data_IF_937397888584
#
_entry.id   IF_937397888584
#
_cell.length_a   1.000
_cell.length_b   1.000
_cell.length_c   1.000
_cell.angle_alpha   90.00
_cell.angle_beta   90.00
_cell.angle_gamma   90.00
#
_symmetry.space_group_name_H-M   'P 1'
#
loop_
_entity.id
_entity.type
_entity.pdbx_description
1 polymer ?
#
# COMPACT_ATOMS: atom_id res chain seq x y z
N UNK A 1 152.52 -137.57 -84.84
CA UNK A 1 152.99 -136.67 -84.16
C UNK A 1 152.28 -135.16 -85.06
N UNK A 2 151.54 -134.73 -85.06
CA UNK A 2 151.01 -133.49 -85.38
C UNK A 2 149.63 -132.72 -84.80
N UNK A 3 150.03 -131.50 -84.12
CA UNK A 3 149.37 -131.04 -83.41
C UNK A 3 148.61 -129.28 -83.97
N UNK A 4 147.56 -128.29 -83.76
CA UNK A 4 147.55 -127.27 -82.91
C UNK A 4 146.91 -126.53 -84.79
N UNK A 5 145.75 -126.76 -84.70
CA UNK A 5 145.17 -125.33 -85.74
C UNK A 5 143.69 -124.93 -85.28
N UNK A 6 143.34 -124.95 -83.76
CA UNK A 6 141.87 -125.21 -83.28
C UNK A 6 141.51 -123.49 -82.69
N UNK A 7 142.68 -122.48 -82.95
CA UNK A 7 142.17 -121.55 -81.81
C UNK A 7 141.68 -120.24 -82.32
N UNK A 8 141.31 -120.21 -83.63
CA UNK A 8 141.25 -118.81 -84.23
C UNK A 8 139.73 -118.81 -84.37
N UNK A 9 138.44 -119.54 -85.14
CA UNK A 9 137.29 -119.70 -84.84
C UNK A 9 136.46 -119.05 -83.43
N UNK A 10 136.93 -119.45 -82.53
CA UNK A 10 136.06 -119.34 -81.44
C UNK A 10 136.11 -117.65 -80.96
N UNK A 11 136.90 -116.76 -80.66
CA UNK A 11 137.74 -115.87 -80.34
C UNK A 11 136.51 -114.56 -81.00
N UNK A 12 136.34 -114.68 -82.96
CA UNK A 12 135.56 -114.49 -83.54
C UNK A 12 133.99 -114.70 -82.80
N UNK A 13 133.51 -115.48 -82.90
CA UNK A 13 131.91 -115.78 -82.36
C UNK A 13 131.55 -115.55 -81.07
N UNK A 14 132.88 -115.43 -80.33
CA UNK A 14 132.66 -114.95 -79.02
C UNK A 14 132.87 -113.15 -79.13
N UNK A 15 132.97 -112.40 -80.10
CA UNK A 15 133.08 -111.44 -80.48
C UNK A 15 131.79 -110.86 -80.79
N UNK A 16 131.11 -111.49 -81.96
CA UNK A 16 130.13 -111.66 -82.35
C UNK A 16 128.66 -111.66 -81.68
N UNK A 17 128.84 -112.67 -80.45
CA UNK A 17 128.01 -113.12 -79.81
C UNK A 17 128.21 -111.70 -78.73
N UNK A 18 128.78 -111.42 -77.82
CA UNK A 18 129.20 -109.86 -77.53
C UNK A 18 128.29 -108.78 -78.08
N UNK A 19 128.86 -108.29 -80.04
CA UNK A 19 128.27 -107.29 -80.47
C UNK A 19 126.95 -107.73 -80.31
N UNK A 20 126.23 -108.78 -80.37
CA UNK A 20 124.79 -108.83 -80.53
C UNK A 20 124.11 -108.79 -79.21
N UNK A 21 124.93 -109.14 -78.63
CA UNK A 21 124.26 -108.95 -76.49
C UNK A 21 124.32 -107.51 -76.55
N UNK A 22 125.52 -106.80 -76.32
CA UNK A 22 125.23 -105.53 -76.25
C UNK A 22 124.37 -104.22 -77.54
N UNK A 23 123.94 -105.25 -78.73
CA UNK A 23 123.04 -104.55 -79.44
C UNK A 23 121.63 -105.06 -78.80
N UNK A 24 121.24 -106.12 -78.44
CA UNK A 24 120.36 -106.46 -77.48
C UNK A 24 120.31 -106.25 -76.43
N UNK A 25 120.90 -105.19 -75.59
CA UNK A 25 121.26 -104.12 -74.52
C UNK A 25 120.86 -103.23 -74.98
N UNK A 26 121.40 -102.60 -76.15
CA UNK A 26 121.32 -101.46 -76.90
C UNK A 26 119.55 -101.04 -76.70
N UNK A 27 118.83 -101.72 -77.80
CA UNK A 27 117.61 -101.64 -78.06
C UNK A 27 116.91 -102.39 -77.13
N UNK A 28 117.29 -102.76 -75.79
CA UNK A 28 116.14 -103.33 -74.77
C UNK A 28 116.36 -101.47 -73.92
N UNK A 29 117.46 -100.78 -73.79
CA UNK A 29 117.99 -99.78 -73.26
C UNK A 29 117.03 -98.57 -73.67
N UNK A 30 116.52 -98.69 -75.10
CA UNK A 30 116.25 -97.79 -76.31
C UNK A 30 114.60 -98.33 -75.76
N UNK A 31 114.26 -99.34 -76.04
CA UNK A 31 112.59 -99.40 -75.94
C UNK A 31 112.23 -99.04 -74.20
N UNK A 32 113.10 -99.51 -73.38
CA UNK A 32 113.11 -99.05 -71.77
C UNK A 32 113.03 -97.20 -71.99
N UNK A 33 113.73 -96.97 -72.55
CA UNK A 33 114.12 -95.15 -72.52
C UNK A 33 112.25 -94.66 -73.09
N UNK A 34 111.77 -95.71 -73.92
CA UNK A 34 110.80 -95.31 -75.12
C UNK A 34 109.64 -95.60 -74.35
N UNK A 35 109.73 -96.34 -72.89
CA UNK A 35 108.51 -96.73 -72.22
C UNK A 35 108.12 -96.00 -70.90
N UNK A 36 109.51 -95.82 -70.34
CA UNK A 36 109.77 -94.38 -69.82
C UNK A 36 109.12 -93.12 -70.29
N UNK A 37 109.87 -92.61 -71.15
CA UNK A 37 109.31 -91.33 -71.99
C UNK A 37 107.23 -91.36 -72.19
N UNK A 38 106.90 -92.97 -72.33
CA UNK A 38 105.27 -92.31 -72.42
C UNK A 38 105.24 -92.66 -71.33
N UNK A 39 105.17 -93.21 -70.08
CA UNK A 39 105.06 -93.20 -69.57
C UNK A 39 105.21 -91.81 -68.38
N UNK A 40 106.34 -91.21 -68.38
CA UNK A 40 106.62 -89.41 -68.15
C UNK A 40 105.58 -88.31 -68.98
N UNK A 41 105.50 -89.03 -69.97
CA UNK A 41 104.01 -87.70 -70.88
C UNK A 41 103.11 -88.27 -70.70
N UNK A 42 102.49 -89.32 -70.17
CA UNK A 42 101.62 -90.04 -69.35
C UNK A 42 101.22 -89.32 -67.71
N UNK A 43 102.14 -89.06 -67.38
CA UNK A 43 102.30 -88.44 -65.85
C UNK A 43 102.18 -87.09 -65.71
N UNK A 44 102.52 -86.20 -67.23
CA UNK A 44 102.52 -84.71 -67.13
C UNK A 44 101.41 -85.04 -67.85
N UNK A 45 100.45 -84.95 -68.99
CA UNK A 45 99.33 -84.80 -69.18
C UNK A 45 98.37 -85.31 -67.79
N UNK A 46 98.72 -85.81 -66.71
CA UNK A 46 97.68 -86.32 -66.02
C UNK A 46 97.60 -84.67 -64.85
N UNK A 47 99.04 -84.54 -64.68
CA UNK A 47 99.78 -83.17 -63.80
C UNK A 47 98.74 -82.17 -64.64
N UNK A 48 98.83 -81.94 -66.12
CA UNK A 48 98.34 -81.05 -66.69
C UNK A 48 96.73 -81.13 -66.22
N UNK A 49 96.12 -82.04 -66.48
CA UNK A 49 94.67 -82.24 -66.52
C UNK A 49 94.04 -81.74 -64.84
N UNK A 50 95.29 -82.69 -64.15
CA UNK A 50 94.69 -82.32 -62.59
C UNK A 50 94.83 -80.56 -62.20
N UNK A 51 96.21 -79.90 -62.62
CA UNK A 51 96.45 -78.41 -62.05
C UNK A 51 95.54 -77.61 -62.83
N UNK A 52 94.67 -77.83 -64.25
CA UNK A 52 93.66 -77.19 -64.79
C UNK A 52 92.07 -77.80 -64.14
N UNK A 53 91.93 -78.76 -63.25
CA UNK A 53 90.84 -78.70 -62.41
C UNK A 53 91.01 -78.12 -61.17
N UNK A 54 91.85 -77.91 -60.89
CA UNK A 54 92.25 -77.38 -59.40
C UNK A 54 92.56 -75.98 -59.89
N UNK A 55 92.84 -75.45 -61.06
CA UNK A 55 92.79 -74.00 -61.01
C UNK A 55 91.13 -73.98 -61.81
N UNK A 56 90.87 -74.71 -62.10
CA UNK A 56 89.28 -74.31 -62.11
C UNK A 56 88.27 -74.17 -60.74
N UNK A 57 88.24 -75.21 -59.96
CA UNK A 57 87.99 -75.84 -58.45
C UNK A 57 88.24 -74.07 -57.71
N UNK A 58 89.57 -73.27 -57.72
CA UNK A 58 89.65 -72.01 -57.44
C UNK A 58 89.35 -71.29 -57.73
N UNK A 59 88.49 -70.81 -59.16
CA UNK A 59 87.83 -70.12 -59.34
C UNK A 59 86.98 -70.46 -59.21
N UNK A 60 86.16 -71.18 -59.05
CA UNK A 60 84.73 -71.21 -58.50
C UNK A 60 84.47 -71.14 -57.18
N UNK A 61 85.84 -71.40 -56.28
CA UNK A 61 86.04 -71.41 -54.73
C UNK A 61 85.76 -69.56 -54.63
N UNK A 62 86.35 -68.99 -55.33
CA UNK A 62 86.63 -67.26 -55.05
C UNK A 62 85.02 -66.27 -55.88
N UNK A 63 83.98 -67.39 -56.72
CA UNK A 63 83.23 -67.31 -57.60
C UNK A 63 82.03 -67.48 -56.22
N UNK A 64 82.39 -68.60 -55.46
CA UNK A 64 81.13 -69.12 -53.89
C UNK A 64 81.38 -67.99 -52.90
N UNK A 65 82.66 -67.39 -53.08
CA UNK A 65 83.46 -66.80 -51.63
C UNK A 65 82.51 -65.43 -51.84
N UNK A 66 82.62 -64.95 -52.96
CA UNK A 66 82.04 -63.62 -53.45
C UNK A 66 80.71 -63.42 -53.30
N UNK A 67 79.82 -64.54 -54.05
CA UNK A 67 78.65 -64.68 -53.37
C UNK A 67 78.04 -65.09 -52.52
N UNK A 68 78.82 -65.32 -51.22
CA UNK A 68 78.92 -65.36 -49.65
C UNK A 68 78.62 -63.97 -49.28
N UNK A 69 79.58 -63.16 -49.60
CA UNK A 69 79.87 -62.03 -49.15
C UNK A 69 78.83 -61.22 -49.41
N UNK A 70 78.21 -61.23 -50.42
CA UNK A 70 77.31 -60.61 -51.42
C UNK A 70 76.07 -60.38 -50.48
N UNK A 71 75.37 -61.97 -50.06
CA UNK A 71 74.53 -62.68 -49.63
C UNK A 71 74.55 -62.00 -48.07
N UNK A 72 75.64 -62.14 -47.54
CA UNK A 72 76.12 -61.88 -45.58
C UNK A 72 75.54 -59.99 -45.80
N UNK A 73 76.57 -59.30 -46.72
CA UNK A 73 76.14 -58.19 -46.95
C UNK A 73 74.56 -57.92 -46.88
N UNK A 74 74.24 -58.30 -48.20
CA UNK A 74 72.25 -57.99 -48.14
C UNK A 74 71.56 -58.62 -47.07
N UNK A 75 71.78 -59.72 -46.22
CA UNK A 75 71.43 -60.05 -44.88
C UNK A 75 71.53 -58.98 -43.82
N UNK A 76 72.49 -58.54 -43.65
CA UNK A 76 72.65 -57.52 -42.47
C UNK A 76 72.26 -56.24 -42.91
N UNK A 77 72.31 -55.89 -43.97
CA UNK A 77 71.04 -54.86 -44.57
C UNK A 77 69.76 -55.01 -44.03
N UNK A 78 69.20 -56.27 -44.40
CA UNK A 78 67.77 -56.56 -44.22
C UNK A 78 67.68 -56.86 -42.81
N UNK A 79 68.51 -57.39 -41.77
CA UNK A 79 68.38 -57.79 -40.60
C UNK A 79 68.46 -55.99 -39.82
N UNK A 80 69.47 -55.01 -40.24
CA UNK A 80 69.39 -53.93 -39.62
C UNK A 80 67.72 -53.13 -40.25
N UNK A 81 67.49 -53.28 -41.64
CA UNK A 81 66.06 -52.54 -41.59
C UNK A 81 65.11 -52.91 -40.65
N UNK A 82 65.25 -54.45 -40.56
CA UNK A 82 64.18 -55.07 -39.66
C UNK A 82 64.24 -54.49 -38.21
N UNK A 83 65.72 -54.67 -37.30
CA UNK A 83 65.68 -54.19 -36.38
C UNK A 83 65.21 -52.17 -36.59
N UNK A 84 65.72 -51.52 -37.11
CA UNK A 84 64.36 -50.38 -37.21
C UNK A 84 63.25 -50.53 -37.63
N UNK A 85 62.55 -51.13 -38.34
CA UNK A 85 61.24 -51.08 -38.38
C UNK A 85 60.54 -51.45 -37.38
N UNK A 86 60.92 -52.78 -36.72
CA UNK A 86 60.46 -53.01 -34.90
C UNK A 86 60.84 -51.44 -34.41
N UNK A 87 61.82 -50.96 -34.11
CA UNK A 87 61.87 -50.03 -33.17
C UNK A 87 60.97 -49.18 -33.29
N UNK A 88 60.54 -49.02 -34.56
CA UNK A 88 59.67 -47.74 -34.92
C UNK A 88 57.83 -48.02 -34.82
N UNK A 89 57.82 -49.72 -35.22
CA UNK A 89 56.89 -50.48 -34.29
C UNK A 89 56.00 -50.35 -33.09
N UNK A 90 57.12 -50.41 -32.23
CA UNK A 90 57.10 -50.60 -30.92
C UNK A 90 56.92 -49.15 -30.50
N UNK A 91 58.04 -47.76 -30.59
CA UNK A 91 56.83 -46.76 -30.08
C UNK A 91 56.18 -46.29 -30.84
N UNK A 92 55.78 -46.80 -32.18
CA UNK A 92 54.20 -46.42 -32.79
C UNK A 92 53.24 -46.87 -31.47
N UNK A 93 52.77 -47.90 -31.36
CA UNK A 93 52.58 -48.71 -30.26
C UNK A 93 52.17 -48.11 -28.93
N UNK A 94 53.64 -47.75 -28.35
CA UNK A 94 53.67 -46.81 -27.41
C UNK A 94 52.79 -45.45 -27.29
N UNK A 95 53.09 -44.65 -28.36
CA UNK A 95 52.23 -43.35 -28.80
C UNK A 95 50.36 -43.79 -28.89
N UNK A 96 50.22 -45.21 -29.58
CA UNK A 96 49.11 -45.27 -29.91
C UNK A 96 47.75 -45.55 -28.27
N UNK A 97 49.18 -45.84 -26.83
CA UNK A 97 48.58 -46.39 -26.23
C UNK A 97 48.70 -45.24 -25.04
N UNK A 98 49.60 -43.95 -25.49
CA UNK A 98 49.68 -42.62 -24.41
C UNK A 98 48.45 -42.23 -25.27
N UNK A 99 48.18 -41.77 -26.32
CA UNK A 99 47.22 -40.96 -26.98
C UNK A 99 45.45 -42.23 -26.77
N UNK A 100 45.42 -43.07 -26.69
CA UNK A 100 44.38 -43.90 -26.08
C UNK A 100 43.35 -43.29 -24.60
N UNK A 101 45.20 -43.74 -24.11
CA UNK A 101 45.03 -43.01 -22.40
C UNK A 101 44.25 -41.58 -22.38
N UNK A 102 44.89 -40.69 -23.38
CA UNK A 102 44.39 -39.75 -22.74
C UNK A 102 43.02 -39.34 -23.58
N UNK A 103 42.51 -40.11 -24.80
CA UNK A 103 41.27 -39.99 -25.21
C UNK A 103 40.54 -40.28 -23.94
N UNK A 104 40.34 -41.01 -23.51
CA UNK A 104 39.36 -42.19 -21.96
C UNK A 104 39.85 -41.10 -21.38
N UNK A 105 40.67 -40.37 -20.72
CA UNK A 105 40.53 -39.06 -19.66
C UNK A 105 39.83 -37.73 -19.97
N UNK A 106 40.03 -37.71 -21.62
CA UNK A 106 39.26 -36.59 -22.03
C UNK A 106 37.96 -36.67 -22.42
N UNK A 107 36.92 -38.18 -22.41
CA UNK A 107 35.93 -38.38 -22.65
C UNK A 107 35.39 -38.72 -20.80
N UNK A 108 36.05 -39.26 -19.88
CA UNK A 108 35.51 -39.01 -18.34
C UNK A 108 35.41 -37.86 -18.48
N UNK A 109 36.29 -36.32 -18.39
CA UNK A 109 36.30 -35.15 -18.63
C UNK A 109 34.76 -34.68 -19.20
N UNK A 110 34.91 -35.18 -20.33
CA UNK A 110 33.32 -34.93 -20.98
C UNK A 110 31.99 -35.24 -20.31
N UNK A 111 31.91 -36.16 -19.77
CA UNK A 111 31.15 -36.57 -19.00
C UNK A 111 30.51 -35.73 -18.14
N UNK A 112 31.83 -35.61 -17.05
CA UNK A 112 31.52 -34.91 -15.73
C UNK A 112 30.96 -33.43 -16.40
N UNK A 113 31.72 -32.68 -17.37
CA UNK A 113 31.14 -31.78 -17.48
C UNK A 113 29.96 -31.78 -18.26
N UNK A 114 29.32 -32.14 -19.13
CA UNK A 114 27.81 -32.48 -19.03
C UNK A 114 26.60 -32.49 -18.33
N UNK A 115 27.80 -33.83 -17.03
CA UNK A 115 26.68 -33.99 -15.88
C UNK A 115 26.41 -32.33 -15.21
N UNK A 116 27.31 -31.65 -15.28
CA UNK A 116 27.25 -30.76 -14.30
C UNK A 116 26.67 -29.50 -15.20
N UNK A 117 26.66 -29.25 -16.46
CA UNK A 117 25.93 -28.76 -17.63
C UNK A 117 24.47 -28.75 -17.40
N UNK A 118 24.05 -29.78 -17.38
CA UNK A 118 22.51 -30.71 -16.63
C UNK A 118 22.48 -30.07 -15.94
N UNK A 119 22.89 -30.10 -14.94
CA UNK A 119 22.90 -29.69 -13.04
C UNK A 119 22.64 -27.97 -13.04
N UNK A 120 23.67 -27.75 -13.75
CA UNK A 120 23.18 -26.10 -13.99
C UNK A 120 21.94 -25.52 -14.67
N UNK A 121 21.85 -26.03 -15.99
CA UNK A 121 20.14 -26.21 -16.52
C UNK A 121 19.12 -25.92 -15.68
N UNK A 122 19.00 -27.59 -15.12
CA UNK A 122 17.88 -27.34 -14.10
C UNK A 122 17.67 -26.91 -12.79
N UNK A 123 19.19 -26.27 -12.37
CA UNK A 123 18.84 -24.97 -11.14
C UNK A 123 18.44 -23.43 -12.11
N UNK A 124 19.30 -23.31 -13.31
CA UNK A 124 18.25 -22.47 -13.70
C UNK A 124 16.83 -22.15 -14.30
N UNK A 125 16.28 -23.29 -14.56
CA UNK A 125 15.18 -23.62 -14.57
C UNK A 125 14.23 -23.53 -13.63
N UNK A 126 14.80 -24.21 -12.52
CA UNK A 126 13.87 -23.83 -10.95
C UNK A 126 13.91 -22.62 -10.61
N UNK A 127 14.52 -21.76 -11.20
CA UNK A 127 15.09 -20.12 -10.40
C UNK A 127 13.75 -19.63 -11.19
N UNK A 128 13.77 -19.86 -12.54
CA UNK A 128 12.86 -18.78 -13.70
C UNK A 128 11.77 -18.74 -13.22
N UNK A 129 11.21 -20.31 -12.33
CA UNK A 129 10.15 -21.15 -12.25
C UNK A 129 9.35 -20.55 -11.28
N UNK A 130 10.79 -20.11 -10.03
CA UNK A 130 10.43 -19.06 -8.62
C UNK A 130 10.50 -17.74 -8.89
N UNK A 131 10.93 -17.33 -10.00
CA UNK A 131 10.96 -16.13 -10.35
C UNK A 131 9.63 -15.47 -10.87
N UNK A 132 8.95 -16.38 -11.56
CA UNK A 132 7.53 -16.42 -12.42
C UNK A 132 6.54 -16.23 -11.08
N UNK A 133 6.48 -17.21 -10.47
CA UNK A 133 5.85 -17.46 -8.80
C UNK A 133 5.84 -16.37 -8.35
N UNK A 134 6.95 -15.69 -8.01
CA UNK A 134 7.27 -14.24 -7.33
C UNK A 134 6.76 -13.00 -7.95
N UNK A 135 6.98 -13.25 -9.29
CA UNK A 135 6.57 -12.15 -9.80
C UNK A 135 4.41 -11.84 -10.27
N UNK A 136 4.25 -13.10 -10.49
CA UNK A 136 2.75 -13.42 -10.32
C UNK A 136 2.22 -12.97 -9.08
N UNK A 137 2.86 -13.47 -7.66
CA UNK A 137 2.43 -12.81 -6.51
C UNK A 137 2.29 -11.28 -6.21
N UNK A 138 3.80 -10.76 -7.06
CA UNK A 138 3.94 -9.16 -7.01
C UNK A 138 2.84 -8.46 -7.73
N UNK A 139 2.76 -8.91 -8.65
CA UNK A 139 1.18 -8.84 -9.23
C UNK A 139 -0.37 -8.21 -8.84
N UNK A 140 -0.45 -9.57 -7.93
CA UNK A 140 -1.74 -9.53 -7.06
C UNK A 140 -1.40 -8.51 -5.71
N UNK A 141 -0.43 -8.28 -5.51
CA UNK A 141 -0.48 -7.61 -4.18
C UNK A 141 -0.15 -6.16 -4.51
N UNK A 142 0.10 -5.82 -5.63
CA UNK A 142 0.17 -4.33 -6.27
C UNK A 142 -1.51 -3.71 -6.32
N UNK A 143 -1.87 -5.10 -7.07
CA UNK A 143 -3.55 -4.73 -7.44
C UNK A 143 -4.54 -4.37 -5.74
N UNK A 144 -4.15 -5.34 -4.85
CA UNK A 144 -4.76 -5.17 -3.53
C UNK A 144 -3.79 -4.43 -3.08
N UNK A 145 -2.96 -3.69 -2.83
CA UNK A 145 -2.40 -2.62 -2.83
C UNK A 145 -3.09 -1.01 -2.90
N UNK A 146 -3.07 -0.85 -4.33
CA UNK A 146 -4.43 -0.11 -4.95
C UNK A 146 -5.65 -0.14 -4.71
N UNK A 147 -6.24 -1.05 -4.68
CA UNK A 147 -7.54 -1.10 -3.95
C UNK A 147 -7.94 -1.17 -2.45
N UNK A 148 -6.37 -0.75 -2.10
CA UNK A 148 -6.73 -0.21 -0.36
C UNK A 148 -6.42 1.27 -0.24
N UNK A 149 -5.70 1.43 -1.23
CA UNK A 149 -4.69 3.19 -1.32
C UNK A 149 -6.54 3.67 -1.82
N UNK A 150 -7.22 3.70 -2.83
CA UNK A 150 -8.72 3.94 -3.37
C UNK A 150 -9.64 3.90 -1.86
N UNK A 151 -9.66 3.07 -1.25
CA UNK A 151 -10.46 2.82 -0.40
C UNK A 151 -10.24 4.27 1.04
N UNK A 152 -8.96 3.99 1.23
CA UNK A 152 -7.93 4.80 2.04
C UNK A 152 -8.46 6.19 1.43
N UNK A 153 -8.37 6.82 0.26
CA UNK A 153 -8.76 8.35 -0.15
C UNK A 153 -10.25 8.43 -0.41
N UNK A 154 -11.05 7.79 -0.36
CA UNK A 154 -12.23 7.62 -0.28
C UNK A 154 -12.74 8.13 0.95
N UNK A 155 -12.46 7.38 2.16
CA UNK A 155 -12.64 7.70 3.44
C UNK A 155 -11.86 8.75 4.14
N UNK A 156 -10.73 9.28 3.74
CA UNK A 156 -10.28 10.55 3.99
C UNK A 156 -10.94 11.45 3.20
N UNK A 157 -11.57 11.85 1.86
CA UNK A 157 -12.49 12.63 1.29
C UNK A 157 -13.72 12.82 1.90
N UNK A 158 -14.27 11.51 2.72
CA UNK A 158 -15.83 11.43 3.72
C UNK A 158 -14.88 11.97 4.82
N UNK A 159 -14.26 11.92 5.47
CA UNK A 159 -14.01 12.90 6.68
C UNK A 159 -14.20 14.11 6.56
N UNK A 160 -13.08 14.69 5.72
CA UNK A 160 -13.00 16.01 5.39
C UNK A 160 -14.68 16.60 5.02
N UNK A 161 -15.72 16.07 4.41
CA UNK A 161 -16.41 15.97 4.22
C UNK A 161 -17.38 16.27 5.78
N UNK A 162 -17.42 15.43 6.50
CA UNK A 162 -17.96 15.35 7.94
C UNK A 162 -17.15 16.31 9.06
N UNK A 163 -15.75 16.98 8.73
CA UNK A 163 -15.37 17.64 9.48
C UNK A 163 -15.60 19.31 8.94
N UNK A 164 -16.02 19.74 7.84
CA UNK A 164 -16.70 20.71 7.41
C UNK A 164 -18.09 20.78 7.75
N UNK A 165 -18.96 19.81 7.65
CA UNK A 165 -20.23 19.61 8.40
C UNK A 165 -20.55 19.94 9.54
N UNK A 166 -19.44 19.49 10.76
CA UNK A 166 -19.37 19.26 11.68
C UNK A 166 -18.85 21.15 12.12
N UNK A 167 -18.15 21.63 11.60
CA UNK A 167 -17.62 23.14 11.33
C UNK A 167 -18.73 24.21 10.93
N UNK A 168 -19.31 23.57 10.38
CA UNK A 168 -20.50 24.23 10.06
C UNK A 168 -21.80 24.72 11.25
N UNK A 169 -21.86 22.78 11.29
CA UNK A 169 -22.82 22.58 12.94
C UNK A 169 -22.66 23.34 14.06
N UNK A 170 -21.57 23.75 14.02
CA UNK A 170 -20.90 24.47 15.35
C UNK A 170 -20.70 25.92 14.97
N UNK A 171 -20.97 26.34 14.05
CA UNK A 171 -20.89 27.78 13.98
C UNK A 171 -22.70 28.37 14.30
N UNK A 172 -23.27 27.29 13.69
CA UNK A 172 -24.40 27.31 13.47
C UNK A 172 -25.67 27.49 15.20
N UNK A 173 -24.49 26.31 15.77
CA UNK A 173 -24.99 26.56 17.15
C UNK A 173 -24.44 27.79 17.98
N UNK A 174 -23.06 27.96 18.08
CA UNK A 174 -23.06 29.47 18.76
C UNK A 174 -23.80 31.00 18.19
N UNK A 175 -24.04 30.73 17.15
CA UNK A 175 -25.31 31.70 16.62
C UNK A 175 -26.45 31.74 17.38
N UNK A 176 -26.77 30.13 17.50
CA UNK A 176 -28.24 29.90 18.04
C UNK A 176 -28.28 30.60 19.96
N UNK A 177 -27.12 29.76 20.38
CA UNK A 177 -26.90 30.28 21.26
C UNK A 177 -26.65 31.67 22.15
N UNK A 178 -25.85 33.00 20.80
CA UNK A 178 -26.13 34.38 20.95
C UNK A 178 -27.42 35.01 20.71
N UNK A 179 -28.17 33.88 20.09
CA UNK A 179 -29.84 34.11 19.65
C UNK A 179 -30.71 34.09 20.88
N UNK A 180 -30.67 32.79 22.18
CA UNK A 180 -31.08 33.02 23.12
C UNK A 180 -30.41 33.84 23.96
N UNK A 181 -29.57 34.09 24.32
CA UNK A 181 -29.09 34.92 25.31
C UNK A 181 -29.84 36.17 25.26
N UNK A 182 -29.30 36.78 23.99
CA UNK A 182 -30.48 37.51 23.81
C UNK A 182 -32.06 37.94 24.16
N UNK A 183 -32.61 36.37 23.46
CA UNK A 183 -33.79 36.27 24.13
C UNK A 183 -34.20 36.19 25.39
N UNK A 184 -33.38 35.73 25.78
CA UNK A 184 -33.48 35.42 27.56
C UNK A 184 -33.49 36.65 28.08
N UNK A 185 -32.02 37.34 27.87
CA UNK A 185 -32.32 39.41 27.98
C UNK A 185 -33.82 39.96 28.12
N UNK A 186 -33.92 39.87 26.90
CA UNK A 186 -35.51 40.37 26.63
C UNK A 186 -36.71 40.03 27.21
N UNK A 187 -36.56 38.80 28.17
CA UNK A 187 -37.50 37.82 28.88
C UNK A 187 -37.37 38.89 30.58
N UNK A 188 -36.04 38.71 30.54
CA UNK A 188 -35.65 39.49 31.96
C UNK A 188 -36.34 41.16 31.99
N UNK A 189 -36.08 41.97 30.87
CA UNK A 189 -36.32 42.74 30.82
C UNK A 189 -38.06 43.32 31.12
N UNK A 190 -38.78 42.52 29.90
CA UNK A 190 -40.02 42.49 29.75
C UNK A 190 -41.01 41.90 31.32
N UNK A 191 -39.76 40.98 31.80
CA UNK A 191 -40.48 40.79 33.36
C UNK A 191 -40.32 41.41 34.68
N UNK A 192 -39.34 42.25 34.25
CA UNK A 192 -38.77 43.31 35.26
C UNK A 192 -40.01 45.42 35.03
N UNK A 193 -40.04 45.24 33.92
CA UNK A 193 -41.09 45.98 33.42
C UNK A 193 -42.76 45.50 33.94
N UNK A 194 -43.06 44.37 33.62
CA UNK A 194 -44.02 43.83 34.58
C UNK A 194 -44.18 43.67 35.81
N UNK A 195 -43.22 43.81 36.80
CA UNK A 195 -43.03 43.89 37.74
C UNK A 195 -43.36 45.45 38.21
N UNK A 196 -42.46 46.43 37.60
CA UNK A 196 -42.63 47.78 37.94
C UNK A 196 -44.30 48.19 37.23
N UNK A 197 -44.75 47.95 36.15
CA UNK A 197 -46.54 47.89 36.45
C UNK A 197 -47.10 47.30 36.75
N UNK A 198 -46.79 46.47 37.86
CA UNK A 198 -47.72 45.69 38.91
C UNK A 198 -47.73 46.60 39.93
N UNK A 199 -46.29 47.11 40.57
CA UNK A 199 -46.62 47.75 41.69
C UNK A 199 -47.10 48.79 41.19
N UNK A 200 -47.08 49.95 40.23
CA UNK A 200 -47.79 50.91 39.87
C UNK A 200 -49.01 50.70 39.84
N UNK A 201 -49.40 49.45 39.23
CA UNK A 201 -51.27 49.31 39.40
C UNK A 201 -51.42 49.44 41.03
N UNK A 202 -51.12 48.53 41.86
CA UNK A 202 -51.00 48.09 42.89
C UNK A 202 -51.36 49.81 43.66
N UNK A 203 -50.44 50.22 43.75
CA UNK A 203 -50.33 51.68 43.86
C UNK A 203 -51.69 52.56 43.69
N UNK A 204 -51.74 52.42 42.69
CA UNK A 204 -53.34 53.08 41.58
C UNK A 204 -54.37 52.68 42.50
N UNK A 205 -54.79 50.86 42.65
CA UNK A 205 -55.84 50.99 43.14
C UNK A 205 -55.89 51.31 44.68
N UNK A 206 -54.98 51.27 45.31
CA UNK A 206 -55.05 51.53 46.90
C UNK A 206 -55.28 52.78 46.79
N UNK A 207 -54.96 53.72 46.17
CA UNK A 207 -55.67 54.99 46.30
C UNK A 207 -56.87 55.60 45.39
N UNK A 208 -57.37 54.38 44.49
CA UNK A 208 -58.56 54.41 43.89
C UNK A 208 -59.30 53.89 45.10
N UNK A 209 -59.40 53.32 46.09
CA UNK A 209 -60.00 52.55 47.22
C UNK A 209 -60.46 53.42 48.00
N UNK A 210 -58.87 54.12 48.87
CA UNK A 210 -58.75 55.51 49.66
C UNK A 210 -59.96 56.59 49.36
N UNK A 211 -59.43 56.25 47.82
CA UNK A 211 -60.65 57.88 47.11
C UNK A 211 -62.51 57.20 47.22
N UNK A 212 -62.37 56.13 46.94
CA UNK A 212 -63.92 55.42 47.16
C UNK A 212 -64.41 55.53 48.47
N UNK A 213 -63.48 55.20 49.21
CA UNK A 213 -63.86 55.01 50.80
C UNK A 213 -63.99 56.24 51.40
N UNK A 214 -63.55 57.44 50.87
CA UNK A 214 -63.43 59.08 51.34
C UNK A 214 -64.73 59.73 50.45
N UNK A 215 -65.35 59.00 49.82
CA UNK A 215 -66.76 59.85 49.17
C UNK A 215 -67.74 58.71 49.31
N UNK A 216 -67.54 57.27 50.14
CA UNK A 216 -68.77 56.39 50.84
C UNK A 216 -68.89 57.53 52.23
N UNK A 217 -67.96 58.10 52.68
CA UNK A 217 -67.94 59.28 53.96
C UNK A 217 -68.52 59.80 53.65
N UNK A 218 -68.46 60.95 52.57
CA UNK A 218 -68.17 62.16 52.38
C UNK A 218 -70.02 62.29 52.37
N UNK A 219 -70.56 61.23 51.09
CA UNK A 219 -71.67 60.64 50.78
C UNK A 219 -72.85 60.76 52.29
N UNK A 220 -72.18 60.17 53.12
CA UNK A 220 -72.71 59.63 54.51
C UNK A 220 -73.15 61.26 55.39
N UNK A 221 -72.00 61.83 55.08
CA UNK A 221 -71.82 63.39 55.56
C UNK A 221 -73.11 64.02 55.24
N UNK A 222 -73.19 64.30 53.55
CA UNK A 222 -74.09 65.12 52.87
C UNK A 222 -75.70 64.62 53.23
N UNK A 223 -76.11 63.12 52.92
CA UNK A 223 -77.14 62.61 53.81
C UNK A 223 -77.61 62.67 55.20
N UNK A 224 -76.63 62.77 55.67
CA UNK A 224 -77.28 63.40 57.73
C UNK A 224 -77.17 64.86 57.28
N UNK A 225 -77.03 65.59 56.37
CA UNK A 225 -76.42 67.55 56.52
C UNK A 225 -77.89 67.82 55.74
N UNK A 226 -78.36 66.77 54.69
CA UNK A 226 -79.53 66.74 54.07
C UNK A 226 -80.99 66.56 55.43
N UNK A 227 -80.67 65.68 55.70
CA UNK A 227 -81.59 65.00 57.02
C UNK A 227 -81.83 66.28 58.08
N UNK A 228 -80.66 66.75 58.33
CA UNK A 228 -80.15 67.84 59.22
C UNK A 228 -81.59 69.21 58.92
N UNK A 229 -81.09 69.25 57.66
CA UNK A 229 -81.19 70.51 56.78
C UNK A 229 -82.92 70.37 56.72
N UNK A 230 -83.58 69.21 56.63
CA UNK A 230 -84.99 68.86 56.03
C UNK A 230 -85.52 69.15 57.98
N UNK A 231 -85.02 68.45 59.19
CA UNK A 231 -85.35 69.04 60.15
C UNK A 231 -85.38 70.25 60.62
N UNK A 232 -84.23 71.07 59.82
CA UNK A 232 -84.49 72.41 60.11
C UNK A 232 -85.33 73.21 59.79
N UNK A 233 -85.43 72.79 58.55
CA UNK A 233 -86.77 73.46 57.20
C UNK A 233 -88.08 72.99 58.17
N UNK A 234 -88.26 71.71 58.59
CA UNK A 234 -89.75 71.25 58.84
C UNK A 234 -89.84 72.76 60.40
N UNK A 235 -88.98 73.13 61.43
CA UNK A 235 -88.80 73.49 62.53
C UNK A 235 -89.08 74.82 62.19
N UNK A 236 -88.43 75.65 60.85
CA UNK A 236 -88.98 76.73 60.53
C UNK A 236 -89.97 76.97 59.94
N UNK A 237 -90.62 75.83 59.18
CA UNK A 237 -92.22 76.41 59.12
C UNK A 237 -92.84 76.15 60.29
N UNK A 238 -92.60 75.43 61.40
CA UNK A 238 -93.75 75.44 62.72
C UNK A 238 -93.65 76.62 63.20
N UNK A 239 -92.28 77.16 63.27
CA UNK A 239 -91.86 78.59 63.96
C UNK A 239 -92.53 79.63 62.89
N UNK A 240 -92.79 79.36 61.46
CA UNK A 240 -93.45 80.92 60.96
C UNK A 240 -95.17 79.96 60.75
N UNK A 241 -95.87 78.90 61.14
CA UNK A 241 -97.16 78.56 61.31
C UNK A 241 -97.74 79.34 63.03
N UNK A 242 -96.89 78.71 63.45
CA UNK A 242 -97.04 79.49 65.16
C UNK A 242 -97.09 81.04 65.50
N UNK A 243 -95.93 81.90 64.73
CA UNK A 243 -96.17 83.51 64.37
C UNK A 243 -96.87 84.23 63.68
N UNK A 244 -97.49 83.16 62.29
CA UNK A 244 -98.90 83.85 62.04
C UNK A 244 -99.95 83.44 62.39
N UNK A 245 -100.03 82.46 63.55
CA UNK A 245 -101.06 82.45 64.64
C UNK A 245 -100.68 83.96 65.89
N UNK A 246 -99.91 83.62 66.28
CA UNK A 246 -99.66 84.61 67.07
C UNK A 246 -100.39 86.23 66.38
N UNK A 247 -99.54 86.42 65.23
CA UNK A 247 -100.09 87.67 64.85
C UNK A 247 -101.37 87.46 65.17
N UNK A 248 -102.48 86.47 64.25
CA UNK A 248 -103.92 86.41 64.29
C UNK A 248 -104.23 86.99 66.15
N UNK A 249 -103.94 86.65 66.74
CA UNK A 249 -103.47 86.34 68.68
C UNK A 249 -103.79 88.04 68.73
N UNK A 250 -102.81 88.89 68.54
CA UNK A 250 -102.64 89.93 68.65
C UNK A 250 -103.18 91.38 67.82
N UNK A 251 -103.84 91.05 66.46
CA UNK A 251 -104.61 91.59 65.58
C UNK A 251 -105.92 91.62 65.67
N UNK A 252 -106.74 92.40 66.30
CA UNK A 252 -108.27 91.68 66.27
C UNK A 252 -108.52 92.16 64.58
N UNK A 253 -109.23 91.04 63.94
CA UNK A 253 -109.50 91.30 62.95
C UNK A 253 -109.14 90.53 61.52
N UNK A 254 -108.15 90.13 62.08
CA UNK A 254 -107.00 89.06 60.84
C UNK A 254 -107.69 87.80 60.96
N UNK A 255 -107.92 87.33 59.62
CA UNK A 255 -108.78 86.01 59.40
C UNK A 255 -107.00 84.90 59.38
N UNK A 256 -106.93 83.90 60.55
CA UNK A 256 -105.74 82.93 60.14
C UNK A 256 -105.00 82.80 58.39
N UNK A 257 -104.53 82.36 58.49
CA UNK A 257 -103.62 82.02 56.66
C UNK A 257 -103.64 80.49 57.34
N UNK A 258 -104.86 79.82 56.68
CA UNK A 258 -104.74 78.11 56.36
C UNK A 258 -103.44 77.32 55.91
N UNK A 259 -102.48 77.12 56.61
CA UNK A 259 -101.45 76.66 55.61
C UNK A 259 -101.87 75.05 55.26
N UNK A 260 -101.34 74.22 54.40
CA UNK A 260 -101.39 72.41 54.35
C UNK A 260 -101.07 71.83 55.70
N UNK A 261 -100.47 71.94 56.60
CA UNK A 261 -99.76 71.64 57.96
C UNK A 261 -100.79 71.82 58.55
N UNK A 262 -101.67 72.89 58.74
CA UNK A 262 -103.23 73.60 59.48
C UNK A 262 -104.09 73.73 59.09
N UNK A 263 -105.19 72.57 58.48
CA UNK A 263 -106.48 72.70 58.04
C UNK A 263 -107.52 73.23 59.24
N UNK A 264 -108.78 74.03 58.37
CA UNK A 264 -109.84 74.56 59.20
C UNK A 264 -111.02 73.73 59.76
N UNK A 265 -111.26 74.08 60.87
CA UNK A 265 -112.28 73.19 61.39
C UNK A 265 -113.63 73.38 60.81
N UNK A 266 -114.57 72.35 61.05
CA UNK A 266 -116.36 72.64 60.23
C UNK A 266 -117.34 72.24 61.10
N UNK A 267 -118.42 72.69 60.54
CA UNK A 267 -119.82 72.93 61.34
C UNK A 267 -120.73 72.45 60.84
N UNK A 268 -122.22 72.33 60.72
CA UNK A 268 -123.48 71.21 60.62
C UNK A 268 -124.93 71.98 59.92
N UNK A 269 -125.72 70.89 58.94
CA UNK A 269 -126.11 71.62 58.31
C UNK A 269 -127.79 71.83 58.11
N UNK A 270 -128.60 72.15 56.90
CA UNK A 270 -129.93 71.76 56.72
C UNK A 270 -130.28 70.80 55.33
N UNK A 271 -131.67 70.57 55.45
CA UNK A 271 -132.17 69.45 54.41
C UNK A 271 -133.31 69.88 53.28
N UNK A 272 -133.66 68.44 52.89
CA UNK A 272 -133.78 67.37 52.05
C UNK A 272 -134.52 66.99 51.01
N UNK A 273 -134.03 65.91 50.15
CA UNK A 273 -135.07 65.50 49.70
C UNK A 273 -134.90 63.88 49.35
N UNK A 274 -136.17 62.98 48.84
CA UNK A 274 -136.25 61.29 49.07
C UNK A 274 -136.87 61.06 47.49
N UNK A 275 -137.14 59.62 47.08
CA UNK A 275 -136.42 58.87 48.00
C UNK A 275 -135.97 57.09 47.08
N UNK A 276 -135.39 56.53 47.78
CA UNK A 276 -134.82 54.80 47.44
C UNK A 276 -135.85 54.45 46.63
N UNK A 277 -136.20 52.80 45.45
CA UNK A 277 -135.41 51.64 46.66
C UNK A 277 -134.11 50.58 45.75
N UNK A 278 -134.32 49.47 45.59
CA UNK A 278 -133.35 48.70 45.61
C UNK A 278 -133.28 47.73 44.60
N UNK A 279 -132.29 46.71 44.75
CA UNK A 279 -131.04 46.32 45.20
C UNK A 279 -130.22 45.57 44.39
N UNK A 280 -128.62 44.75 44.20
CA UNK A 280 -127.29 44.40 43.95
C UNK A 280 -127.64 43.31 42.70
N UNK A 281 -127.03 42.47 42.16
CA UNK A 281 -125.33 42.02 42.96
C UNK A 281 -124.24 42.21 42.10
N UNK A 282 -122.96 42.32 42.54
CA UNK A 282 -122.16 40.85 42.35
C UNK A 282 -120.54 41.22 42.36
N UNK A 283 -120.23 40.16 43.37
CA UNK A 283 -118.70 39.28 43.48
C UNK A 283 -117.33 40.36 42.67
N UNK A 284 -116.10 39.53 43.03
CA UNK A 284 -115.01 39.99 43.11
C UNK A 284 -114.27 38.37 41.82
N UNK A 285 -113.33 38.02 42.31
CA UNK A 285 -111.88 38.30 42.98
C UNK A 285 -110.94 38.39 42.13
N UNK A 286 -109.93 38.70 42.62
CA UNK A 286 -108.54 38.46 43.25
C UNK A 286 -107.39 37.76 41.82
N UNK A 287 -105.77 38.65 41.86
CA UNK A 287 -104.46 38.05 42.16
C UNK A 287 -103.56 37.45 41.17
N UNK A 288 -102.38 37.68 41.55
CA UNK A 288 -101.64 38.21 42.80
C UNK A 288 -99.81 38.35 41.97
N UNK A 289 -99.03 38.97 43.18
CA UNK A 289 -97.79 39.69 42.53
C UNK A 289 -96.89 38.71 42.72
N UNK A 290 -95.44 38.63 43.15
CA UNK A 290 -94.32 39.71 43.64
C UNK A 290 -93.06 40.18 42.93
N UNK A 291 -92.34 40.76 43.59
CA UNK A 291 -90.68 41.46 43.69
C UNK A 291 -89.88 41.40 42.11
N UNK A 292 -89.35 42.33 42.36
CA UNK A 292 -88.84 43.42 43.27
C UNK A 292 -87.37 44.37 43.02
N UNK A 293 -86.89 45.59 43.84
CA UNK A 293 -85.96 46.00 43.94
C UNK A 293 -85.25 46.73 42.74
N UNK A 294 -85.16 47.77 42.24
CA UNK A 294 -84.84 49.31 42.23
C UNK A 294 -83.32 49.25 42.55
N UNK A 295 -82.85 50.15 42.83
CA UNK A 295 -83.12 51.92 42.08
C UNK A 295 -82.15 52.06 41.11
N UNK A 296 -82.54 53.63 40.26
CA UNK A 296 -82.05 54.76 40.18
C UNK A 296 -80.69 54.83 39.34
N UNK A 297 -81.07 55.71 37.69
CA UNK A 297 -80.46 56.62 38.02
C UNK A 297 -79.26 56.77 37.53
N UNK A 298 -78.55 57.95 36.09
CA UNK A 298 -79.10 58.90 35.57
C UNK A 298 -78.34 59.78 36.15
N UNK A 299 -77.82 61.34 34.93
CA UNK A 299 -78.45 61.11 33.51
C UNK A 299 -77.30 62.04 33.05
N UNK A 300 -77.85 62.62 31.46
CA UNK A 300 -76.83 63.72 30.61
C UNK A 300 -75.31 63.55 30.12
N UNK A 301 -75.75 64.13 28.74
CA UNK A 301 -74.95 63.37 27.72
C UNK A 301 -73.71 65.31 26.72
N UNK A 302 -72.71 64.81 26.50
CA UNK A 302 -72.54 65.45 25.36
C UNK A 302 -71.58 64.81 24.62
N UNK A 303 -71.10 65.56 22.91
CA UNK A 303 -70.02 64.44 22.49
C UNK A 303 -69.52 65.18 22.03
N UNK A 304 -68.30 65.66 21.06
CA UNK A 304 -67.62 64.52 20.23
C UNK A 304 -66.16 64.17 19.90
N UNK A 305 -65.95 63.36 19.03
CA UNK A 305 -65.00 63.59 17.95
C UNK A 305 -63.93 62.72 18.37
N UNK A 306 -63.58 61.37 17.11
CA UNK A 306 -62.06 61.33 16.49
C UNK A 306 -60.92 60.27 16.92
N UNK A 307 -60.17 59.09 16.65
CA UNK A 307 -58.75 58.95 16.77
C UNK A 307 -58.96 57.31 16.80
N UNK A 308 -58.22 56.34 15.67
CA UNK A 308 -57.91 55.34 15.94
C UNK A 308 -56.73 54.66 16.94
N UNK A 309 -56.16 53.12 16.61
CA UNK A 309 -56.96 52.15 16.47
C UNK A 309 -56.78 50.95 17.42
N UNK A 310 -57.28 49.65 17.29
CA UNK A 310 -57.31 48.94 18.50
C UNK A 310 -56.20 47.82 17.21
N UNK A 311 -55.18 47.08 18.25
CA UNK A 311 -54.40 46.11 17.56
C UNK A 311 -54.90 44.82 17.77
N UNK A 312 -54.80 43.74 17.02
CA UNK A 312 -55.17 42.13 17.53
C UNK A 312 -53.86 41.36 17.65
N UNK A 313 -53.88 40.87 18.90
CA UNK A 313 -52.84 40.05 19.60
C UNK A 313 -52.54 38.89 19.10
N UNK A 314 -50.96 38.07 18.48
CA UNK A 314 -50.90 37.51 17.73
C UNK A 314 -51.24 35.84 18.34
N UNK A 315 -52.14 35.24 17.66
CA UNK A 315 -51.96 33.98 17.88
C UNK A 315 -52.98 33.32 17.23
N UNK A 316 -53.33 32.51 15.79
CA UNK A 316 -53.94 31.80 15.29
C UNK A 316 -53.09 31.46 13.51
N UNK A 317 -53.62 30.05 13.47
CA UNK A 317 -52.37 29.33 12.30
C UNK A 317 -54.13 28.98 11.59
N UNK A 318 -54.20 29.92 10.54
CA UNK A 318 -54.89 29.81 9.35
C UNK A 318 -54.32 29.23 7.89
N UNK A 319 -54.59 27.99 7.60
CA UNK A 319 -54.05 27.13 6.07
C UNK A 319 -54.35 27.94 4.98
N UNK A 320 -52.86 28.73 4.29
CA UNK A 320 -53.58 28.70 2.82
C UNK A 320 -52.58 27.98 2.28
N UNK A 321 -53.15 26.87 1.63
CA UNK A 321 -52.66 26.22 0.46
C UNK A 321 -52.74 27.41 -1.17
N UNK A 322 -52.02 27.36 -2.14
CA UNK A 322 -52.35 27.79 -3.11
C UNK A 322 -53.57 26.94 -4.24
N UNK A 323 -54.82 27.70 -4.57
CA UNK A 323 -55.47 26.82 -5.54
C UNK A 323 -54.46 26.07 -6.65
N UNK A 324 -55.35 25.31 -7.50
CA UNK A 324 -54.95 24.66 -8.68
C UNK A 324 -54.93 25.34 -10.06
N UNK A 325 -53.82 24.79 -10.70
CA UNK A 325 -54.26 25.54 -12.30
C UNK A 325 -53.48 27.08 -12.78
N UNK A 326 -52.58 26.97 -12.09
CA UNK A 326 -51.07 28.12 -12.83
C UNK A 326 -49.82 27.72 -13.03
N UNK A 327 -49.73 27.64 -14.56
CA UNK A 327 -48.04 27.33 -15.07
C UNK A 327 -47.51 28.40 -15.40
N UNK A 328 -46.14 28.40 -14.85
CA UNK A 328 -45.03 28.67 -16.01
C UNK A 328 -43.30 28.27 -15.09
N UNK A 329 -42.25 28.16 -16.02
CA UNK A 329 -41.82 27.43 -16.45
C UNK A 329 -40.04 27.10 -15.29
N UNK A 330 -39.49 26.14 -15.99
CA UNK A 330 -38.26 25.33 -16.10
C UNK A 330 -37.36 25.55 -14.86
N UNK A 331 -35.97 24.97 -13.71
CA UNK A 331 -35.36 24.07 -15.41
C UNK A 331 -35.01 23.12 -14.77
N UNK A 332 -34.49 21.70 -15.42
CA UNK A 332 -34.17 20.12 -14.79
C UNK A 332 -32.74 20.43 -14.20
N UNK A 333 -32.29 19.25 -13.16
CA UNK A 333 -31.25 18.84 -13.05
C UNK A 333 -30.26 17.94 -14.14
N UNK A 334 -29.32 17.85 -14.52
CA UNK A 334 -28.93 17.13 -15.14
C UNK A 334 -27.21 16.71 -14.41
N UNK A 335 -26.71 15.38 -14.46
CA UNK A 335 -25.53 14.42 -13.64
C UNK A 335 -24.88 14.55 -15.02
N UNK A 336 -23.58 14.22 -15.03
CA UNK A 336 -22.66 13.52 -16.07
C UNK A 336 -21.97 14.06 -17.07
N UNK A 337 -20.54 13.54 -17.23
CA UNK A 337 -19.81 13.23 -18.27
C UNK A 337 -19.13 14.12 -19.25
N UNK A 338 -17.58 14.79 -19.21
CA UNK A 338 -17.17 15.45 -19.99
C UNK A 338 -16.32 14.61 -20.62
N UNK A 339 -15.92 14.66 -21.77
CA UNK A 339 -14.56 15.06 -22.33
C UNK A 339 -14.52 15.87 -23.26
N UNK A 340 -13.28 16.57 -23.60
CA UNK A 340 -12.68 18.16 -23.83
C UNK A 340 -12.76 18.24 -25.54
N UNK A 341 -12.87 19.54 -25.48
CA UNK A 341 -12.52 20.07 -27.18
C UNK A 341 -11.70 21.46 -26.65
N UNK A 342 -10.64 21.38 -27.62
CA UNK A 342 -9.57 22.42 -27.84
C UNK A 342 -10.48 23.42 -28.27
N UNK A 343 -10.22 24.77 -28.28
CA UNK A 343 -9.87 25.92 -28.84
C UNK A 343 -8.67 27.16 -28.72
N UNK A 344 -7.80 26.74 -29.73
CA UNK A 344 -6.39 27.79 -29.59
C UNK A 344 -6.54 29.34 -29.83
N UNK A 345 -5.66 30.20 -29.98
CA UNK A 345 -6.20 31.72 -30.65
C UNK A 345 -7.70 32.11 -30.39
N UNK A 346 -7.50 33.50 -29.08
CA UNK A 346 -7.78 34.74 -29.70
C UNK A 346 -6.72 35.54 -29.19
N UNK A 347 -6.43 36.52 -29.77
CA UNK A 347 -5.42 37.42 -29.71
C UNK A 347 -5.66 39.07 -29.36
N UNK A 348 -4.67 39.79 -28.62
CA UNK A 348 -4.58 40.94 -28.73
C UNK A 348 -5.57 42.20 -28.59
N UNK A 349 -5.69 42.61 -27.56
CA UNK A 349 -6.62 43.97 -27.00
C UNK A 349 -6.03 43.48 -25.68
N UNK A 350 -5.38 44.78 -24.89
CA UNK A 350 -5.08 46.55 -25.12
C UNK A 350 -3.48 47.08 -24.48
N UNK A 351 -3.08 47.72 -25.58
CA UNK A 351 -1.93 48.94 -25.07
C UNK A 351 -2.56 50.04 -24.34
N UNK A 352 -2.17 51.30 -23.46
CA UNK A 352 -1.22 51.61 -23.37
C UNK A 352 -0.96 52.43 -22.65
N UNK A 353 0.12 53.30 -22.15
CA UNK A 353 0.59 54.42 -21.18
C UNK A 353 0.16 53.99 -19.89
N UNK A 354 0.32 54.77 -18.36
CA UNK A 354 1.45 56.16 -18.69
C UNK A 354 2.82 55.86 -17.98
N UNK A 355 3.99 57.05 -18.13
CA UNK A 355 4.71 56.79 -17.59
C UNK A 355 5.06 58.28 -17.38
N UNK A 356 6.43 58.00 -15.80
CA UNK A 356 7.09 59.43 -15.90
C UNK A 356 8.20 59.11 -14.56
N UNK A 357 9.09 59.61 -14.31
CA UNK A 357 10.08 59.72 -13.24
C UNK A 357 10.26 61.13 -13.38
N UNK A 358 11.03 61.39 -12.18
CA UNK A 358 12.69 61.54 -12.02
C UNK A 358 12.89 61.21 -10.30
N UNK A 359 14.13 60.81 -9.48
CA UNK A 359 15.74 60.89 -10.87
C UNK A 359 16.45 61.34 -10.27
N UNK A 360 17.61 61.36 -9.02
CA UNK A 360 18.88 61.37 -8.44
C UNK A 360 19.43 60.59 -8.10
N UNK A 361 20.92 59.93 -7.90
CA UNK A 361 22.12 60.81 -8.31
C UNK A 361 23.40 59.53 -8.45
N UNK A 362 24.17 59.11 -9.01
CA UNK A 362 25.30 58.65 -8.88
C UNK A 362 26.12 58.06 -7.52
N UNK A 363 26.69 57.17 -7.52
CA UNK A 363 28.05 57.04 -7.89
C UNK A 363 28.46 55.62 -7.47
N UNK A 364 29.68 54.78 -8.16
CA UNK A 364 30.65 54.53 -9.02
C UNK A 364 30.97 53.05 -9.26
N UNK A 365 32.39 52.87 -10.05
CA UNK A 365 32.39 51.57 -10.57
C UNK A 365 33.68 51.16 -10.45
N UNK A 366 35.08 49.60 -10.64
CA UNK A 366 36.24 49.58 -10.11
C UNK A 366 36.70 49.14 -12.03
N UNK A 367 38.16 48.48 -11.53
CA UNK A 367 37.96 47.28 -12.10
C UNK A 367 39.44 46.46 -11.46
N UNK A 368 39.24 44.57 -12.01
CA UNK A 368 40.94 44.01 -12.06
C UNK A 368 41.45 43.53 -10.41
N UNK A 369 41.97 42.33 -10.68
CA UNK A 369 42.49 41.52 -11.08
C UNK A 369 42.95 39.91 -10.52
N UNK A 370 43.49 39.03 -10.90
CA UNK A 370 42.90 37.86 -12.16
C UNK A 370 44.01 36.59 -12.22
N UNK A 371 43.18 35.58 -12.66
CA UNK A 371 43.98 34.22 -13.17
C UNK A 371 45.02 33.55 -11.80
N UNK A 372 45.51 33.12 -12.19
CA UNK A 372 44.70 31.17 -12.12
C UNK A 372 45.74 29.95 -11.39
N UNK A 373 45.55 28.73 -11.53
CA UNK A 373 46.18 27.63 -10.97
C UNK A 373 47.35 26.96 -11.57
N UNK A 374 47.80 25.74 -11.25
CA UNK A 374 49.24 24.82 -12.06
C UNK A 374 48.70 23.53 -11.86
N UNK A 375 49.05 22.56 -11.89
CA UNK A 375 48.92 20.97 -11.50
C UNK A 375 50.44 20.35 -12.04
N UNK A 376 50.93 19.73 -11.54
CA UNK A 376 51.96 18.85 -11.85
C UNK A 376 51.66 17.41 -10.80
N UNK A 377 52.36 15.86 -11.11
CA UNK A 377 52.79 15.40 -11.71
C UNK A 377 52.69 13.91 -12.14
N UNK A 378 53.39 13.42 -13.07
CA UNK A 378 53.81 11.88 -12.38
C UNK A 378 53.95 11.18 -11.44
N UNK A 379 53.83 9.67 -11.59
CA UNK A 379 53.30 8.66 -12.56
C UNK A 379 53.10 7.81 -12.21
N UNK A 380 52.90 6.09 -12.42
CA UNK A 380 52.91 5.30 -13.80
C UNK A 380 52.90 4.26 -14.42
N UNK A 381 53.48 3.41 -14.78
CA UNK A 381 52.42 1.63 -14.85
C UNK A 381 53.52 0.86 -14.82
N UNK A 382 52.28 -0.74 -13.87
CA UNK A 382 52.21 -2.06 -14.36
C UNK A 382 53.89 -2.61 -14.16
N UNK A 383 54.23 -3.76 -14.52
CA UNK A 383 53.43 -5.03 -13.21
C UNK A 383 54.74 -6.38 -13.64
N UNK A 384 54.28 -7.13 -12.42
CA UNK A 384 54.68 -8.80 -12.46
C UNK A 384 53.70 -9.47 -11.26
N UNK A 385 53.44 -10.33 -11.34
CA UNK A 385 53.92 -11.93 -11.59
C UNK A 385 54.96 -12.06 -10.47
N UNK A 386 54.63 -13.22 -9.87
CA UNK A 386 55.17 -14.35 -8.58
C UNK A 386 53.94 -15.23 -8.29
N UNK A 387 54.64 -17.05 -8.70
CA UNK A 387 53.82 -17.98 -8.03
C UNK A 387 54.84 -19.16 -7.05
N UNK A 388 53.64 -19.38 -6.31
CA UNK A 388 54.13 -20.81 -5.65
C UNK A 388 54.65 -20.31 -4.07
N UNK A 389 55.28 -20.78 -2.61
CA UNK A 389 54.32 -22.45 -2.79
C UNK A 389 54.23 -22.76 -1.32
N UNK A 390 53.17 -23.69 -0.65
CA UNK A 390 53.42 -23.39 0.91
C UNK A 390 54.09 -24.16 1.63
N UNK A 391 53.85 -23.93 2.97
CA UNK A 391 54.37 -25.01 4.49
C UNK A 391 53.26 -25.81 5.31
N UNK A 392 53.51 -27.10 5.82
CA UNK A 392 52.23 -27.46 6.67
C UNK A 392 53.79 -28.49 7.53
N UNK A 393 53.18 -28.25 8.79
CA UNK A 393 53.78 -29.50 9.86
C UNK A 393 52.95 -29.04 11.13
N UNK A 394 52.27 -29.69 11.31
CA UNK A 394 51.37 -30.43 12.92
C UNK A 394 51.99 -29.77 14.08
N UNK A 395 51.40 -30.55 15.26
CA UNK A 395 50.87 -30.19 16.19
C UNK A 395 51.53 -30.09 17.67
N UNK A 396 50.32 -29.93 18.60
CA UNK A 396 50.55 -29.78 19.93
C UNK A 396 49.17 -30.50 20.61
N UNK A 397 49.26 -31.32 21.67
CA UNK A 397 48.03 -31.63 22.33
C UNK A 397 48.42 -31.87 23.82
N UNK A 398 47.73 -31.77 24.62
CA UNK A 398 47.83 -31.85 26.35
C UNK A 398 46.92 -31.67 27.03
N UNK A 399 45.53 -32.79 27.24
CA UNK A 399 44.72 -33.30 27.96
C UNK A 399 44.01 -32.48 28.86
N UNK A 400 43.03 -33.20 29.88
CA UNK A 400 42.38 -32.77 30.75
C UNK A 400 42.13 -32.74 32.46
N UNK A 401 41.62 -31.85 33.16
CA UNK A 401 41.39 -32.14 34.08
C UNK A 401 39.97 -32.90 34.97
N UNK A 402 39.70 -33.73 36.12
CA UNK A 402 38.88 -34.63 36.66
C UNK A 402 38.47 -33.76 37.88
N UNK A 403 37.31 -33.63 38.51
CA UNK A 403 36.96 -34.15 40.33
C UNK A 403 35.87 -33.17 40.30
N UNK A 404 35.17 -33.87 41.55
CA UNK A 404 34.83 -34.85 41.95
C UNK A 404 33.68 -35.05 42.82
N UNK A 405 32.98 -36.02 43.20
CA UNK A 405 31.75 -36.26 44.71
C UNK A 405 30.40 -35.55 44.66
N UNK A 406 29.48 -36.05 45.08
CA UNK A 406 29.21 -37.12 45.80
C UNK A 406 27.56 -37.26 46.33
N UNK A 407 26.74 -38.18 46.81
CA UNK A 407 25.45 -38.21 46.88
C UNK A 407 24.78 -38.90 47.22
N UNK A 408 23.17 -38.80 47.23
CA UNK A 408 22.62 -39.86 47.30
C UNK A 408 21.21 -39.50 48.93
N UNK A 409 20.10 -39.52 48.59
CA UNK A 409 18.78 -40.04 49.86
C UNK A 409 17.67 -40.84 49.39
N UNK A 410 17.13 -41.46 50.50
CA UNK A 410 15.89 -42.27 50.44
C UNK A 410 14.49 -41.77 50.51
N UNK A 411 13.03 -42.63 50.05
CA UNK A 411 12.88 -43.73 49.36
C UNK A 411 11.36 -43.83 49.41
N UNK A 412 10.72 -44.47 49.85
CA UNK A 412 9.89 -45.65 48.73
C UNK A 412 8.05 -45.76 49.02
N UNK A 413 7.67 -46.64 48.26
CA UNK A 413 6.75 -48.01 48.45
C UNK A 413 5.10 -47.82 47.66
N UNK A 414 4.44 -48.32 47.13
CA UNK A 414 3.49 -49.11 46.98
C UNK A 414 3.11 -49.85 45.31
N UNK A 415 2.63 -50.95 45.13
CA UNK A 415 2.48 -52.27 45.49
C UNK A 415 1.16 -53.05 44.84
N UNK A 416 1.36 -53.99 43.85
CA UNK A 416 0.31 -55.06 43.50
C UNK A 416 0.55 -55.97 42.77
N UNK A 417 1.07 -57.04 42.08
CA UNK A 417 1.15 -57.72 41.15
C UNK A 417 0.37 -58.58 40.31
N UNK A 418 -0.01 -58.88 39.31
CA UNK A 418 -0.68 -60.05 38.91
C UNK A 418 0.11 -61.26 37.54
N UNK A 419 -0.82 -62.25 37.79
CA UNK A 419 -0.27 -63.01 36.54
C UNK A 419 -1.39 -62.73 35.72
N UNK A 420 -1.46 -63.67 34.09
CA UNK A 420 -1.18 -64.95 34.05
C UNK A 420 -0.59 -65.33 32.41
N UNK A 421 -0.60 -66.20 31.97
CA UNK A 421 -0.69 -66.98 30.81
C UNK A 421 0.01 -66.28 29.32
N UNK A 422 0.69 -67.40 28.51
CA UNK A 422 0.84 -67.33 27.38
C UNK A 422 0.12 -68.09 26.58
N UNK A 423 -0.26 -67.98 25.23
CA UNK A 423 -0.54 -68.68 24.13
C UNK A 423 -1.35 -67.85 22.64
N UNK A 424 -0.47 -67.93 21.70
CA UNK A 424 -1.25 -68.13 20.46
C UNK A 424 -0.06 -67.22 19.30
#
# INVERSE_FOLDING_TARGET
>A
MAANLQQSGTLLDVLKKKMRQTKEEMEKYKDECEEFHKKLQGEVMRREEAESEVAALNRRIQLLEEDLERSEERLASATAKLSEASAAADESERIRKALENRTNMEDDRVAILEAQLSQAKLIAEEADKKYEEVARKLVLMEQDLERSEEKVEMNESKIVELEEELRVVGNNLKSLEVSEEKANQREEEYKNQIKTLTTRLKEAEARAEFAERSVQKLQKEVDRLEDELIIEKIRFAEIGDDLDFAFVDLIPGVDPIWTERRPKPKTPPPPPKLPTPPPAPKEAPKEDAPAGEAPAEGAAAAAPEEAKPRTPSPFELQKHFPPEGAEVPYVRSATGTTPPRDIAAETAAEAEAQAAAPAEGGDAAPPAEGAPAPAEGEAAAAPAEGEAAPAEAAPADAAPAEAEAAPAEAAPAEAAPAEEAPAS
#
